data_IF_461535234989
#
_entry.id   IF_461535234989
#
_cell.length_a   1.000
_cell.length_b   1.000
_cell.length_c   1.000
_cell.angle_alpha   90.00
_cell.angle_beta   90.00
_cell.angle_gamma   90.00
#
_symmetry.space_group_name_H-M   'P 1'
#
loop_
_entity.id
_entity.type
_entity.pdbx_description
1 polymer ?
#
# COMPACT_ATOMS: atom_id res chain seq x y z
N UNK A 1 -19.89 32.36 -46.30
CA UNK A 1 -20.20 32.96 -45.36
C UNK A 1 -19.51 31.77 -43.59
N UNK A 2 -19.15 31.75 -43.60
CA UNK A 2 -18.07 31.03 -42.65
C UNK A 2 -18.23 31.61 -40.87
N UNK A 3 -19.38 31.07 -40.66
CA UNK A 3 -19.31 30.82 -38.92
C UNK A 3 -17.73 30.39 -38.28
N UNK A 4 -17.91 31.70 -36.86
CA UNK A 4 -16.65 31.50 -36.35
C UNK A 4 -17.63 30.96 -35.21
N UNK A 5 -17.11 29.65 -34.54
CA UNK A 5 -17.22 29.10 -33.16
C UNK A 5 -16.13 29.78 -32.47
N UNK A 6 -16.90 30.70 -31.20
CA UNK A 6 -16.70 31.10 -30.47
C UNK A 6 -16.27 30.57 -29.11
N UNK A 7 -15.56 29.65 -28.64
CA UNK A 7 -15.27 28.85 -27.32
C UNK A 7 -15.23 29.94 -26.51
N UNK A 8 -16.02 29.92 -25.62
CA UNK A 8 -15.91 31.19 -24.05
C UNK A 8 -15.37 30.21 -23.17
N UNK A 9 -13.89 30.10 -22.90
CA UNK A 9 -13.68 29.98 -21.36
C UNK A 9 -14.20 30.62 -20.58
N UNK A 10 -15.05 29.85 -19.52
CA UNK A 10 -15.89 30.84 -18.43
C UNK A 10 -14.64 30.18 -17.49
N UNK A 11 -13.44 30.81 -17.08
CA UNK A 11 -12.82 30.54 -16.13
C UNK A 11 -13.63 31.62 -14.74
N UNK A 12 -14.56 30.02 -13.93
CA UNK A 12 -14.80 30.76 -12.64
C UNK A 12 -13.80 30.92 -12.04
N UNK A 13 -13.55 32.23 -11.67
CA UNK A 13 -12.68 32.54 -10.40
C UNK A 13 -13.70 32.23 -8.96
N UNK A 14 -13.16 31.03 -8.44
CA UNK A 14 -14.17 30.58 -7.39
C UNK A 14 -12.58 31.01 -6.34
N UNK A 15 -13.53 32.16 -5.75
CA UNK A 15 -12.97 32.55 -4.53
C UNK A 15 -12.19 31.97 -3.72
N UNK A 16 -10.75 31.87 -3.18
CA UNK A 16 -10.11 30.85 -2.68
C UNK A 16 -10.64 31.65 -0.86
N UNK A 17 -11.48 30.73 -0.03
CA UNK A 17 -11.48 31.16 1.04
C UNK A 17 -11.91 30.12 1.60
N UNK A 18 -11.01 28.88 2.34
CA UNK A 18 -11.43 27.66 2.42
C UNK A 18 -10.57 26.45 2.83
N UNK A 19 -9.62 26.69 2.31
CA UNK A 19 -8.30 25.87 2.06
C UNK A 19 -6.98 26.53 2.98
N UNK A 20 -6.89 26.10 4.10
CA UNK A 20 -6.07 26.32 4.64
C UNK A 20 -4.72 25.31 4.70
N UNK A 21 -5.36 23.70 4.71
CA UNK A 21 -4.68 22.58 4.35
C UNK A 21 -3.56 22.55 3.53
N UNK A 22 -4.05 22.69 2.03
CA UNK A 22 -3.00 22.85 0.81
C UNK A 22 -2.07 23.61 0.69
N UNK A 23 -1.91 24.96 1.41
CA UNK A 23 -0.75 25.78 1.39
C UNK A 23 0.28 24.98 2.16
N UNK A 24 0.43 24.55 2.90
CA UNK A 24 1.30 23.95 4.06
C UNK A 24 1.91 22.82 3.24
N UNK A 25 1.77 21.96 2.85
CA UNK A 25 2.18 20.72 1.40
C UNK A 25 3.31 21.62 0.70
N UNK A 26 2.69 22.49 -0.39
CA UNK A 26 3.29 22.97 -1.13
C UNK A 26 4.70 23.79 -0.69
N UNK A 27 4.46 24.43 0.37
CA UNK A 27 5.68 25.11 0.71
C UNK A 27 7.13 23.80 1.99
N UNK A 28 6.55 23.53 2.60
CA UNK A 28 7.11 22.26 3.30
C UNK A 28 7.74 20.88 2.14
N UNK A 29 7.17 20.69 1.23
CA UNK A 29 7.28 19.41 0.01
C UNK A 29 8.19 20.19 -0.70
N UNK A 30 8.18 21.68 -1.10
CA UNK A 30 8.90 22.30 -1.91
C UNK A 30 10.42 22.51 -1.65
N UNK A 31 10.30 22.61 -0.27
CA UNK A 31 11.62 22.19 0.28
C UNK A 31 12.39 21.49 0.64
N UNK A 32 11.96 20.06 0.49
CA UNK A 32 12.04 18.74 0.66
C UNK A 32 12.76 18.09 -0.21
N UNK A 33 11.82 18.61 -1.49
CA UNK A 33 12.56 18.62 -3.19
C UNK A 33 13.91 18.68 -3.66
N UNK A 34 14.04 20.14 -2.95
CA UNK A 34 15.59 20.68 -3.02
C UNK A 34 16.63 20.25 -2.05
N UNK A 35 16.29 19.89 -0.67
CA UNK A 35 17.00 19.09 -0.03
C UNK A 35 17.38 17.79 -0.93
N UNK A 36 16.31 16.69 -1.23
CA UNK A 36 16.45 15.68 -1.84
C UNK A 36 17.79 15.95 -3.34
N UNK A 37 17.15 17.06 -3.67
CA UNK A 37 18.40 17.13 -5.11
C UNK A 37 19.98 17.90 -4.67
N UNK A 38 20.19 18.29 -3.17
CA UNK A 38 21.42 19.15 -2.85
C UNK A 38 21.63 18.79 -1.67
N UNK A 39 21.20 17.36 -0.78
CA UNK A 39 21.73 16.97 0.49
C UNK A 39 22.97 15.95 0.16
N UNK A 40 24.00 16.28 1.25
CA UNK A 40 24.79 15.35 1.31
C UNK A 40 24.66 13.93 1.82
N UNK A 41 25.10 12.75 1.24
CA UNK A 41 25.00 11.45 1.86
C UNK A 41 24.89 11.04 3.14
N UNK A 42 25.34 11.69 4.42
CA UNK A 42 25.19 11.95 5.72
C UNK A 42 23.33 12.35 6.05
N UNK A 43 22.49 13.56 4.90
CA UNK A 43 21.86 13.94 5.42
C UNK A 43 20.46 12.88 4.44
N UNK A 44 20.67 12.02 3.75
CA UNK A 44 19.72 11.11 2.68
C UNK A 44 18.78 10.28 3.63
N UNK A 45 19.30 9.82 5.46
CA UNK A 45 18.08 9.08 6.18
C UNK A 45 17.07 10.24 6.45
N UNK A 46 17.91 11.60 6.96
CA UNK A 46 17.32 12.72 7.52
C UNK A 46 15.87 13.21 6.41
N UNK A 47 16.35 13.15 4.77
CA UNK A 47 15.69 14.00 4.20
C UNK A 47 14.66 12.84 3.39
N UNK A 48 14.84 11.71 3.47
CA UNK A 48 14.01 10.73 3.32
C UNK A 48 12.83 10.03 4.22
N UNK A 49 13.25 10.03 5.52
CA UNK A 49 12.53 10.36 6.54
C UNK A 49 11.31 11.42 6.55
N UNK A 50 12.20 12.55 6.91
CA UNK A 50 10.86 13.84 6.21
C UNK A 50 10.07 13.48 5.00
N UNK A 51 10.47 13.42 4.12
CA UNK A 51 9.39 13.03 3.20
C UNK A 51 8.30 11.98 3.29
N UNK A 52 8.79 10.84 4.02
CA UNK A 52 7.90 10.09 4.55
C UNK A 52 6.96 10.24 5.45
N UNK A 53 7.27 11.41 6.76
CA UNK A 53 6.51 11.83 7.13
C UNK A 53 5.38 12.19 6.47
N UNK A 54 5.65 13.55 5.78
CA UNK A 54 5.03 14.44 5.04
C UNK A 54 3.96 13.76 3.70
N UNK A 55 4.12 12.19 3.69
CA UNK A 55 3.69 11.40 2.64
C UNK A 55 2.63 10.82 3.49
N UNK A 56 3.20 10.12 4.93
CA UNK A 56 1.91 9.96 5.79
C UNK A 56 0.55 10.73 6.28
N UNK A 57 1.31 11.99 6.08
CA UNK A 57 -0.04 13.13 6.16
C UNK A 57 -0.62 13.65 5.19
N UNK A 58 -0.28 13.27 4.21
CA UNK A 58 -0.66 13.50 2.50
C UNK A 58 -2.31 12.41 2.84
N UNK A 59 -1.46 11.01 2.95
CA UNK A 59 -2.32 10.03 2.83
C UNK A 59 -3.50 9.95 4.20
N UNK A 60 -3.66 10.18 5.33
CA UNK A 60 -4.22 10.92 6.03
C UNK A 60 -4.89 11.77 5.75
N UNK A 61 -5.38 12.99 5.30
CA UNK A 61 -5.67 13.46 4.56
C UNK A 61 -6.68 13.07 3.37
N UNK A 62 -6.09 12.33 2.44
CA UNK A 62 -6.93 11.57 1.39
C UNK A 62 -7.69 10.57 1.96
N UNK A 63 -7.70 9.76 3.09
CA UNK A 63 -8.29 8.97 3.60
C UNK A 63 -9.55 9.83 4.26
N UNK A 64 -9.39 10.72 4.79
CA UNK A 64 -10.19 11.86 5.37
C UNK A 64 -11.34 11.87 4.16
N UNK A 65 -10.81 12.65 3.19
CA UNK A 65 -11.40 13.61 2.34
C UNK A 65 -12.18 12.48 1.39
N UNK A 66 -11.56 11.30 1.19
CA UNK A 66 -12.64 10.30 0.86
C UNK A 66 -13.47 9.81 1.57
N UNK A 67 -13.68 9.44 2.76
CA UNK A 67 -14.58 9.06 3.43
C UNK A 67 -15.80 10.38 3.87
N UNK A 68 -15.60 11.43 3.44
CA UNK A 68 -16.59 12.55 3.57
C UNK A 68 -17.33 12.48 2.08
N UNK A 69 -16.47 12.00 1.06
CA UNK A 69 -17.13 12.16 -0.43
C UNK A 69 -18.14 10.97 -0.60
N UNK A 70 -17.54 10.07 -0.21
CA UNK A 70 -18.35 8.56 0.44
C UNK A 70 -19.55 8.88 0.83
N UNK A 71 -19.92 9.73 2.04
CA UNK A 71 -20.81 9.91 2.61
C UNK A 71 -21.79 10.91 1.88
N UNK A 72 -21.25 12.09 1.22
CA UNK A 72 -21.59 12.94 0.31
C UNK A 72 -22.71 12.21 -0.88
N UNK A 73 -22.27 11.19 -1.36
CA UNK A 73 -22.52 10.53 -2.64
C UNK A 73 -23.60 9.50 -1.33
N UNK A 74 -23.46 9.00 -0.76
CA UNK A 74 -24.96 8.38 -0.24
C UNK A 74 -26.25 9.18 0.39
N UNK A 75 -25.93 10.61 0.84
CA UNK A 75 -26.90 11.53 1.33
C UNK A 75 -27.26 12.17 -0.07
N UNK A 76 -26.38 12.26 -1.22
CA UNK A 76 -26.72 13.03 -2.50
C UNK A 76 -28.00 11.61 -3.20
N UNK A 77 -27.63 10.80 -3.52
CA UNK A 77 -28.01 9.14 -4.00
C UNK A 77 -30.02 9.49 -3.11
N UNK A 78 -29.71 9.56 -2.09
CA UNK A 78 -30.81 9.78 -0.87
C UNK A 78 -31.90 10.82 -1.08
N UNK A 79 -31.41 12.19 -1.61
CA UNK A 79 -32.05 12.58 -1.80
C UNK A 79 -32.59 12.98 -3.39
N UNK A 80 -32.28 12.19 -4.45
CA UNK A 80 -32.40 12.01 -5.66
C UNK A 80 -33.37 11.52 -5.34
N UNK A 81 -33.50 10.30 -5.05
CA UNK A 81 -34.37 9.39 -4.60
C UNK A 81 -36.02 10.18 -4.00
N UNK A 82 -35.78 11.07 -2.91
CA UNK A 82 -36.28 11.41 -2.31
C UNK A 82 -37.42 12.65 -3.31
N UNK A 83 -36.43 13.12 -3.83
CA UNK A 83 -36.86 14.51 -5.21
C UNK A 83 -37.97 13.14 -6.00
N UNK A 84 -36.96 12.03 -6.78
CA UNK A 84 -38.48 11.61 -7.57
C UNK A 84 -39.36 11.31 -7.03
N UNK A 85 -39.34 10.69 -6.11
CA UNK A 85 -41.49 10.82 -4.93
C UNK A 85 -41.35 11.32 -4.87
N UNK A 86 -41.17 12.66 -4.64
CA UNK A 86 -41.99 14.37 -4.60
C UNK A 86 -42.84 14.61 -5.55
N UNK A 87 -41.50 14.32 -7.12
CA UNK A 87 -41.92 14.89 -8.41
C UNK A 87 -43.65 14.41 -8.66
N UNK A 88 -43.24 12.72 -8.63
CA UNK A 88 -44.28 11.48 -8.25
C UNK A 88 -45.47 12.03 -7.70
N UNK A 89 -45.42 12.45 -6.98
CA UNK A 89 -46.57 12.76 -6.22
C UNK A 89 -47.32 14.23 -6.12
N UNK A 90 -46.51 15.28 -7.33
CA UNK A 90 -46.79 16.40 -7.47
C UNK A 90 -47.46 15.92 -8.62
N UNK A 91 -47.37 15.44 -10.37
CA UNK A 91 -47.39 14.88 -11.05
C UNK A 91 -49.03 14.06 -11.09
N UNK A 92 -49.02 13.55 -9.94
CA UNK A 92 -50.37 12.58 -9.67
C UNK A 92 -51.30 13.63 -8.69
N UNK A 93 -50.96 15.08 -8.07
CA UNK A 93 -51.95 15.67 -7.07
C UNK A 93 -52.52 16.78 -8.68
N UNK A 94 -51.68 17.18 -9.37
CA UNK A 94 -51.86 18.06 -10.77
C UNK A 94 -52.76 17.29 -11.64
N UNK A 95 -52.51 15.87 -11.81
CA UNK A 95 -53.21 15.25 -13.08
C UNK A 95 -54.91 15.23 -11.74
N UNK A 96 -55.08 14.58 -10.50
CA UNK A 96 -56.57 14.79 -9.81
C UNK A 96 -57.07 16.00 -10.11
N UNK A 97 -56.42 17.05 -9.79
CA UNK A 97 -56.72 19.04 -10.04
C UNK A 97 -57.35 19.17 -11.42
N UNK A 98 -56.66 18.37 -12.35
CA UNK A 98 -57.45 18.91 -13.31
C UNK A 98 -58.31 18.07 -14.03
N UNK A 99 -58.39 17.12 -13.65
CA UNK A 99 -59.78 15.84 -13.73
C UNK A 99 -60.99 16.85 -12.96
N UNK A 100 -60.93 17.22 -11.64
CA UNK A 100 -61.58 18.24 -10.73
C UNK A 100 -61.94 19.44 -11.37
N UNK A 101 -61.32 20.09 -12.21
CA UNK A 101 -61.52 21.25 -13.25
C UNK A 101 -62.38 20.83 -14.06
N UNK A 102 -62.44 19.69 -14.91
CA UNK A 102 -63.01 19.37 -15.79
C UNK A 102 -64.09 18.93 -15.69
N UNK A 103 -64.87 18.31 -14.68
CA UNK A 103 -66.18 18.03 -13.94
C UNK A 103 -66.66 19.27 -13.09
N UNK A 104 -66.25 20.43 -13.87
CA UNK A 104 -67.32 21.34 -12.85
C UNK A 104 -68.39 21.50 -13.61
N UNK A 105 -68.66 20.80 -14.58
CA UNK A 105 -70.43 20.96 -14.97
C UNK A 105 -71.20 20.33 -14.17
N UNK A 106 -71.03 19.39 -13.56
CA UNK A 106 -71.41 18.14 -13.16
C UNK A 106 -72.05 18.43 -11.28
N UNK A 107 -71.79 19.46 -10.45
CA UNK A 107 -71.34 19.07 -9.20
C UNK A 107 -71.72 20.46 -8.85
N UNK A 108 -72.28 20.54 -7.05
CA UNK A 108 -72.73 21.14 -6.37
C UNK A 108 -71.62 22.42 -6.30
N UNK A 109 -71.36 23.39 -6.48
CA UNK A 109 -69.94 24.63 -6.26
C UNK A 109 -69.26 24.47 -5.73
N UNK A 110 -69.96 24.77 -3.94
CA UNK A 110 -69.34 24.72 -3.10
C UNK A 110 -68.24 23.81 -2.49
N UNK A 111 -68.57 22.37 -2.98
CA UNK A 111 -68.30 21.31 -2.18
C UNK A 111 -67.08 21.35 -3.19
N UNK A 112 -67.03 21.75 -4.73
CA UNK A 112 -65.93 21.30 -5.03
C UNK A 112 -64.78 22.62 -5.11
N UNK A 113 -65.11 24.06 -4.65
CA UNK A 113 -64.37 25.15 -4.51
C UNK A 113 -63.22 24.59 -3.55
N UNK A 114 -63.98 24.38 -2.42
CA UNK A 114 -63.01 24.11 -0.97
C UNK A 114 -61.93 23.16 -1.44
N UNK A 115 -62.58 21.75 -2.17
CA UNK A 115 -61.71 20.35 -2.61
C UNK A 115 -60.54 21.39 -4.09
N UNK A 116 -60.67 22.18 -4.46
CA UNK A 116 -59.65 22.54 -5.50
C UNK A 116 -59.07 23.45 -4.51
N UNK A 117 -59.37 24.46 -3.32
CA UNK A 117 -58.36 24.99 -2.35
C UNK A 117 -57.44 24.49 -1.63
N UNK A 118 -57.89 23.39 -1.24
CA UNK A 118 -57.17 22.35 -0.52
C UNK A 118 -56.27 21.83 -1.60
N UNK A 119 -56.31 20.94 -2.28
CA UNK A 119 -55.76 20.49 -3.17
C UNK A 119 -54.27 21.36 -4.10
N UNK A 120 -54.82 22.21 -4.39
CA UNK A 120 -53.89 23.83 -4.71
C UNK A 120 -52.97 23.89 -3.58
N UNK A 121 -53.46 24.43 -1.97
CA UNK A 121 -52.44 24.52 -1.44
C UNK A 121 -51.55 23.11 -0.97
N UNK A 122 -52.07 21.64 -1.01
CA UNK A 122 -50.90 20.59 -1.01
C UNK A 122 -50.07 20.49 -2.13
N UNK A 123 -50.40 20.79 -3.53
CA UNK A 123 -49.76 21.29 -4.97
C UNK A 123 -48.86 22.20 -4.73
N UNK A 124 -48.73 23.35 -3.89
CA UNK A 124 -48.13 24.74 -3.21
C UNK A 124 -46.98 23.98 -2.47
N UNK A 125 -47.28 23.62 -1.61
CA UNK A 125 -46.29 22.63 -0.93
C UNK A 125 -45.45 21.43 -1.45
N UNK A 126 -45.52 20.80 -1.99
CA UNK A 126 -45.62 19.75 -2.88
C UNK A 126 -44.08 20.48 -4.06
N UNK A 127 -44.78 21.73 -4.63
CA UNK A 127 -43.62 22.17 -5.42
C UNK A 127 -42.48 23.39 -4.17
N UNK A 128 -43.05 23.57 -3.50
CA UNK A 128 -41.53 24.18 -2.42
C UNK A 128 -40.62 22.80 -2.02
N UNK A 129 -41.16 22.00 -1.32
CA UNK A 129 -40.34 20.43 -0.91
C UNK A 129 -39.54 20.60 -2.30
N UNK A 130 -39.93 19.98 -3.67
CA UNK A 130 -39.67 20.00 -4.38
C UNK A 130 -38.51 21.10 -4.85
N UNK A 131 -38.16 22.19 -4.93
CA UNK A 131 -37.31 23.34 -4.83
C UNK A 131 -36.00 23.09 -4.16
N UNK A 132 -37.10 23.10 -2.29
CA UNK A 132 -35.94 22.77 -1.53
C UNK A 132 -34.94 21.33 -2.10
N UNK A 133 -35.49 20.32 -2.15
CA UNK A 133 -34.70 19.31 -3.08
C UNK A 133 -33.73 19.53 -3.98
N UNK A 134 -34.29 19.86 -4.40
CA UNK A 134 -33.22 20.60 -5.95
C UNK A 134 -32.10 21.40 -5.49
N UNK A 135 -32.67 22.20 -4.85
CA UNK A 135 -31.72 23.20 -4.04
C UNK A 135 -30.34 22.20 -3.18
N UNK A 136 -30.73 21.22 -2.02
CA UNK A 136 -30.03 20.29 -1.64
C UNK A 136 -29.30 19.60 -2.29
N UNK A 137 -29.81 18.91 -3.47
CA UNK A 137 -28.90 18.15 -4.60
C UNK A 137 -27.70 19.12 -5.35
N UNK A 138 -28.16 20.14 -5.34
CA UNK A 138 -27.61 21.13 -6.30
C UNK A 138 -26.40 21.10 -4.75
N UNK A 139 -26.22 21.35 -4.05
CA UNK A 139 -24.92 21.89 -3.01
C UNK A 139 -24.24 20.16 -2.83
N UNK A 140 -24.99 19.46 -2.64
CA UNK A 140 -24.25 17.85 -2.43
C UNK A 140 -23.53 18.00 -3.99
N UNK A 141 -24.27 17.97 -4.83
CA UNK A 141 -22.89 18.70 -6.17
C UNK A 141 -22.01 18.74 -6.28
N UNK A 142 -22.25 20.45 -5.48
CA UNK A 142 -20.92 21.45 -5.74
C UNK A 142 -19.87 20.66 -4.63
N UNK A 143 -20.30 19.97 -3.40
CA UNK A 143 -19.61 19.47 -2.22
C UNK A 143 -18.63 18.54 -3.60
N UNK A 144 -19.15 17.16 -4.26
CA UNK A 144 -19.08 16.20 -4.99
C UNK A 144 -17.90 17.21 -5.73
N UNK A 145 -17.48 18.20 -6.56
CA UNK A 145 -16.66 18.63 -7.45
C UNK A 145 -15.43 18.82 -6.35
N UNK A 146 -16.24 19.63 -5.36
CA UNK A 146 -14.92 20.32 -4.45
C UNK A 146 -13.99 19.07 -3.76
N UNK A 147 -14.62 18.23 -3.23
CA UNK A 147 -14.24 16.42 -2.88
C UNK A 147 -13.26 15.85 -3.93
N UNK A 148 -13.36 15.64 -5.66
CA UNK A 148 -13.18 15.10 -6.42
C UNK A 148 -11.61 16.41 -6.20
N UNK A 149 -11.89 17.56 -6.42
CA UNK A 149 -10.51 18.62 -7.11
C UNK A 149 -9.65 18.36 -5.59
N UNK A 150 -10.15 17.88 -4.31
CA UNK A 150 -9.29 18.00 -3.64
C UNK A 150 -8.25 16.69 -3.65
N UNK A 151 -8.89 15.60 -3.47
CA UNK A 151 -8.57 14.12 -3.84
C UNK A 151 -7.40 14.02 -4.93
N UNK A 152 -7.74 14.91 -6.13
CA UNK A 152 -6.51 15.29 -7.37
C UNK A 152 -5.25 16.13 -6.76
N UNK A 153 -5.41 16.83 -5.97
CA UNK A 153 -4.35 18.03 -5.51
C UNK A 153 -3.46 16.87 -4.63
N UNK A 154 -4.20 16.13 -3.46
CA UNK A 154 -3.38 15.15 -2.56
C UNK A 154 -2.76 14.43 -3.19
N UNK A 155 -3.15 13.52 -4.62
CA UNK A 155 -2.58 12.70 -5.09
C UNK A 155 -1.40 13.07 -6.09
N UNK A 156 -1.57 14.87 -6.18
CA UNK A 156 -0.53 15.79 -6.88
C UNK A 156 0.79 15.54 -6.03
N UNK A 157 0.63 15.52 -4.92
CA UNK A 157 1.24 15.97 -4.06
C UNK A 157 2.05 14.41 -3.63
N UNK A 158 1.26 13.39 -3.35
CA UNK A 158 1.64 12.26 -3.19
C UNK A 158 3.11 11.73 -4.30
N UNK A 159 2.48 12.48 -5.55
CA UNK A 159 3.20 11.99 -6.78
C UNK A 159 4.85 12.80 -6.78
N UNK A 160 4.74 13.48 -5.97
CA UNK A 160 5.94 14.84 -6.06
C UNK A 160 6.68 14.05 -4.80
N UNK A 161 5.95 13.67 -3.53
CA UNK A 161 7.06 12.67 -2.70
C UNK A 161 7.86 11.62 -3.45
N UNK A 162 6.94 10.92 -4.08
CA UNK A 162 7.93 9.54 -5.04
C UNK A 162 8.76 10.14 -6.07
N UNK A 163 8.52 11.27 -6.74
CA UNK A 163 9.50 11.56 -7.28
C UNK A 163 10.87 12.36 -6.61
N UNK A 164 10.86 13.05 -5.56
CA UNK A 164 11.74 13.35 -4.34
C UNK A 164 12.23 11.98 -3.97
N UNK A 165 11.72 11.47 -3.71
CA UNK A 165 12.49 9.97 -3.21
C UNK A 165 13.18 8.99 -4.24
N UNK A 166 12.64 9.35 -5.16
CA UNK A 166 13.05 8.69 -6.53
C UNK A 166 14.55 9.47 -6.91
N UNK A 167 14.89 11.14 -6.70
CA UNK A 167 15.40 11.76 -6.79
C UNK A 167 16.87 11.41 -5.65
N UNK A 168 16.17 10.97 -4.76
CA UNK A 168 17.75 10.53 -3.81
C UNK A 168 18.40 9.04 -4.18
N UNK A 169 17.08 8.09 -4.41
CA UNK A 169 17.80 7.05 -4.99
C UNK A 169 18.75 6.94 -6.34
N UNK A 170 18.67 7.82 -7.24
CA UNK A 170 19.32 7.94 -8.25
C UNK A 170 20.73 8.68 -7.89
N UNK A 171 20.25 9.56 -7.00
CA UNK A 171 21.62 10.39 -6.82
C UNK A 171 22.25 9.08 -6.01
N UNK A 172 21.94 8.58 -5.13
CA UNK A 172 23.38 7.54 -4.01
C UNK A 172 23.06 6.88 -4.75
N UNK A 173 22.49 5.87 -5.32
CA UNK A 173 22.28 4.78 -6.18
C UNK A 173 22.09 3.89 -4.91
N UNK A 174 21.49 4.25 -4.07
CA UNK A 174 21.14 3.38 -2.50
C UNK A 174 19.69 3.44 -2.98
N UNK A 175 19.06 2.29 -2.77
CA UNK A 175 17.76 1.94 -3.12
C UNK A 175 17.20 0.92 -1.34
N UNK A 176 18.11 0.30 -0.52
CA UNK A 176 17.46 -0.16 0.39
C UNK A 176 18.93 -0.27 1.28
N UNK A 177 18.97 -0.73 2.55
CA UNK A 177 19.86 -0.56 3.80
C UNK A 177 20.81 -1.48 3.59
N UNK A 178 20.32 -3.05 2.60
CA UNK A 178 20.61 -4.09 2.03
C UNK A 178 22.18 -3.74 1.72
N UNK A 179 22.59 -3.02 0.84
CA UNK A 179 23.57 -2.51 0.30
C UNK A 179 24.84 -1.71 1.01
N UNK A 180 24.17 -0.79 2.36
CA UNK A 180 24.72 -0.23 3.48
C UNK A 180 25.74 -1.48 4.06
N UNK A 181 25.65 -2.47 4.19
CA UNK A 181 26.31 -3.41 4.90
C UNK A 181 28.00 -3.82 3.86
N UNK A 182 27.78 -3.20 3.13
CA UNK A 182 28.42 -3.80 1.83
C UNK A 182 29.52 -2.78 1.58
N UNK A 183 30.14 -2.78 2.65
CA UNK A 183 31.51 -1.08 2.15
C UNK A 183 32.63 -1.75 1.95
N UNK A 184 32.58 -3.40 1.14
CA UNK A 184 33.68 -3.77 0.81
C UNK A 184 33.83 -3.94 -0.97
N UNK A 185 35.51 -4.20 -1.57
CA UNK A 185 35.33 -4.44 -2.70
C UNK A 185 34.59 -5.72 -3.24
N UNK A 186 33.58 -5.05 -4.67
CA UNK A 186 32.52 -6.17 -4.73
C UNK A 186 33.30 -7.59 -5.26
N UNK A 187 33.46 -8.12 -4.18
CA UNK A 187 33.89 -9.75 -4.16
C UNK A 187 32.63 -10.38 -4.87
N UNK A 188 32.39 -10.73 -5.94
CA UNK A 188 30.97 -11.34 -6.32
C UNK A 188 31.03 -12.83 -5.90
N UNK A 189 31.53 -13.42 -5.26
CA UNK A 189 31.61 -14.55 -4.69
C UNK A 189 32.50 -14.69 -3.01
N UNK A 190 31.28 -14.96 -2.36
CA UNK A 190 31.65 -15.24 -0.71
C UNK A 190 31.69 -16.55 -0.46
N UNK A 191 32.95 -17.02 0.47
CA UNK A 191 32.66 -18.18 1.21
C UNK A 191 32.56 -17.45 2.51
N UNK A 192 31.98 -18.49 3.13
CA UNK A 192 30.85 -18.39 4.70
C UNK A 192 32.05 -19.23 5.28
N UNK A 193 32.86 -19.56 6.08
CA UNK A 193 33.82 -20.60 6.82
C UNK A 193 33.09 -21.04 7.91
N UNK A 194 32.56 -20.42 9.20
CA UNK A 194 31.90 -20.92 9.76
C UNK A 194 31.14 -19.87 10.92
N UNK A 195 30.43 -20.02 12.01
CA UNK A 195 29.34 -19.36 12.64
C UNK A 195 29.81 -18.19 13.07
N UNK A 196 31.12 -18.21 13.54
CA UNK A 196 32.05 -16.94 14.10
C UNK A 196 32.20 -16.00 13.13
N UNK A 197 32.22 -16.32 11.94
CA UNK A 197 32.17 -14.56 10.87
C UNK A 197 30.68 -14.43 10.74
N UNK A 198 29.95 -15.20 11.61
CA UNK A 198 28.63 -14.22 11.24
C UNK A 198 27.86 -14.06 12.30
N UNK A 199 27.27 -12.44 12.26
CA UNK A 199 26.26 -12.10 13.38
C UNK A 199 25.57 -13.19 14.19
N UNK A 200 25.49 -12.81 15.43
CA UNK A 200 24.65 -13.72 15.83
C UNK A 200 23.42 -13.38 15.94
N UNK A 201 22.64 -14.35 15.46
CA UNK A 201 21.39 -14.13 15.55
C UNK A 201 20.22 -13.49 17.02
N UNK A 202 19.36 -12.25 16.91
CA UNK A 202 19.11 -11.72 17.78
C UNK A 202 19.78 -10.91 18.87
N UNK A 203 20.93 -10.79 18.26
CA UNK A 203 22.13 -9.78 19.23
C UNK A 203 22.14 -8.40 18.34
N UNK A 204 21.60 -8.71 17.48
CA UNK A 204 21.60 -7.50 16.48
C UNK A 204 19.80 -6.67 16.47
N UNK A 205 18.77 -7.26 16.83
CA UNK A 205 17.80 -6.62 17.21
C UNK A 205 17.85 -5.35 17.62
N UNK A 206 17.09 -4.06 17.28
CA UNK A 206 17.39 -2.74 17.71
C UNK A 206 16.55 -3.25 19.08
N UNK A 207 16.76 -2.54 19.79
CA UNK A 207 16.47 -2.57 21.46
C UNK A 207 14.81 -1.84 21.63
N UNK A 208 14.13 -1.84 20.23
CA UNK A 208 13.02 -1.01 20.20
C UNK A 208 11.86 -2.04 19.87
N UNK A 209 11.53 -2.78 20.24
CA UNK A 209 10.39 -3.46 20.93
C UNK A 209 10.04 -5.16 20.25
N UNK A 210 11.20 -5.92 20.86
CA UNK A 210 11.57 -7.13 20.64
C UNK A 210 10.30 -8.30 20.66
N UNK A 211 9.35 -7.63 21.08
CA UNK A 211 8.13 -8.54 21.86
C UNK A 211 6.85 -8.50 20.70
N UNK A 212 7.22 -8.44 19.33
CA UNK A 212 6.90 -9.02 18.20
C UNK A 212 7.84 -9.85 16.81
N UNK A 213 9.07 -10.13 17.46
CA UNK A 213 9.86 -10.81 16.80
C UNK A 213 9.81 -12.42 17.43
N UNK A 214 10.40 -13.69 16.94
CA UNK A 214 9.69 -14.90 17.26
C UNK A 214 10.49 -15.62 16.48
N UNK A 215 11.55 -16.74 17.00
CA UNK A 215 11.85 -17.96 15.84
C UNK A 215 12.10 -18.77 16.45
N UNK A 216 12.33 -19.93 15.62
CA UNK A 216 11.70 -21.39 15.97
C UNK A 216 12.78 -21.94 16.74
N UNK A 217 12.48 -22.51 17.84
CA UNK A 217 13.15 -22.77 19.06
C UNK A 217 13.26 -24.33 19.23
N UNK A 218 12.03 -25.19 18.49
CA UNK A 218 11.95 -26.80 18.92
C UNK A 218 12.50 -27.32 17.75
N UNK A 219 12.51 -28.73 17.25
CA UNK A 219 12.93 -29.47 16.17
C UNK A 219 11.73 -29.23 15.07
N UNK A 220 12.80 -29.13 14.03
CA UNK A 220 11.28 -29.10 12.42
C UNK A 220 11.07 -30.14 11.74
N UNK A 221 9.92 -30.19 11.29
CA UNK A 221 9.93 -31.05 9.82
C UNK A 221 8.88 -30.81 9.18
N UNK A 222 9.07 -30.97 8.13
CA UNK A 222 7.96 -30.81 6.78
C UNK A 222 7.95 -32.59 6.44
N UNK A 223 6.62 -32.48 6.77
CA UNK A 223 5.82 -33.81 5.84
C UNK A 223 5.50 -34.19 4.69
N UNK A 224 5.65 -33.25 3.67
CA UNK A 224 5.82 -33.46 2.17
C UNK A 224 6.50 -32.72 1.47
N UNK A 225 6.71 -32.66 0.38
CA UNK A 225 7.85 -32.02 -0.70
C UNK A 225 7.04 -31.64 -1.48
N UNK A 226 7.35 -30.62 -2.11
CA UNK A 226 6.39 -29.78 -3.51
C UNK A 226 7.07 -30.66 -4.46
N UNK A 227 6.43 -30.23 -6.12
CA UNK A 227 6.45 -31.29 -6.68
C UNK A 227 7.08 -30.26 -7.82
N UNK A 228 6.85 -28.66 -7.51
CA UNK A 228 7.60 -27.55 -8.69
C UNK A 228 7.09 -26.79 -7.39
N UNK A 229 8.05 -25.42 -7.63
CA UNK A 229 7.23 -24.08 -6.89
C UNK A 229 6.52 -23.53 -7.65
N UNK A 230 5.74 -22.31 -6.65
CA UNK A 230 4.57 -22.08 -6.77
C UNK A 230 4.43 -20.37 -6.42
N UNK A 231 3.88 -20.04 -7.17
CA UNK A 231 3.53 -18.16 -7.62
C UNK A 231 3.91 -17.76 -5.96
N UNK A 232 4.56 -16.70 -5.87
CA UNK A 232 4.28 -15.96 -4.66
C UNK A 232 3.24 -15.02 -3.96
N UNK A 233 2.91 -14.58 -5.50
CA UNK A 233 1.86 -13.27 -5.10
C UNK A 233 1.19 -13.63 -6.73
N UNK A 234 -0.44 -13.45 -6.33
CA UNK A 234 -1.09 -12.72 -7.92
C UNK A 234 -0.65 -11.75 -8.58
N UNK A 235 -0.25 -11.12 -8.38
CA UNK A 235 -0.08 -9.54 -9.18
C UNK A 235 1.33 -9.32 -8.57
N UNK A 236 1.76 -8.07 -9.42
CA UNK A 236 2.96 -7.65 -9.08
C UNK A 236 4.07 -7.47 -10.55
N UNK A 237 5.16 -6.94 -10.30
CA UNK A 237 5.95 -7.06 -11.44
C UNK A 237 7.31 -7.11 -10.61
N UNK A 238 8.47 -7.90 -11.21
CA UNK A 238 9.70 -7.55 -10.66
C UNK A 238 10.40 -5.74 -10.91
N UNK A 239 10.41 -5.04 -9.72
CA UNK A 239 10.92 -4.04 -10.31
C UNK A 239 12.48 -3.71 -9.96
N UNK A 240 13.01 -4.32 -8.94
CA UNK A 240 13.91 -4.83 -9.15
C UNK A 240 14.90 -6.65 -9.26
N UNK A 241 15.85 -6.76 -10.22
CA UNK A 241 16.44 -7.90 -10.19
C UNK A 241 17.42 -8.72 -9.53
N UNK A 242 17.72 -9.64 -8.90
CA UNK A 242 19.21 -9.89 -8.18
C UNK A 242 20.45 -9.27 -8.88
N UNK A 243 21.20 -9.45 -7.89
CA UNK A 243 22.59 -9.19 -8.09
C UNK A 243 22.85 -7.22 -8.49
N UNK A 244 21.85 -6.82 -9.27
CA UNK A 244 22.27 -5.09 -9.38
C UNK A 244 20.87 -4.69 -9.22
N UNK A 245 20.48 -3.33 -8.84
CA UNK A 245 19.20 -2.79 -9.14
C UNK A 245 19.73 -1.46 -10.27
N UNK A 246 18.19 -1.56 -11.19
CA UNK A 246 18.09 -0.87 -12.37
C UNK A 246 19.45 0.20 -12.49
N UNK A 247 19.33 0.84 -11.86
CA UNK A 247 20.19 2.04 -11.67
C UNK A 247 21.73 1.92 -11.16
N UNK A 248 22.30 0.82 -10.52
CA UNK A 248 23.35 0.84 -10.10
C UNK A 248 23.63 0.18 -8.83
N UNK A 249 24.34 -0.06 -8.28
CA UNK A 249 24.30 -0.85 -7.02
C UNK A 249 23.87 -2.18 -6.54
N UNK A 250 24.49 -3.12 -5.72
CA UNK A 250 25.02 -4.38 -5.56
C UNK A 250 23.07 -4.79 -4.85
N UNK A 251 22.05 -5.75 -5.32
CA UNK A 251 20.98 -6.01 -4.80
C UNK A 251 20.68 -7.74 -4.81
N UNK A 252 21.07 -8.38 -3.28
CA UNK A 252 21.00 -9.27 -3.20
C UNK A 252 19.79 -10.39 -3.14
N UNK A 253 18.70 -9.68 -3.66
CA UNK A 253 17.29 -10.49 -4.39
C UNK A 253 16.70 -9.79 -5.10
N UNK A 254 15.22 -10.38 -5.24
CA UNK A 254 14.49 -9.96 -6.04
C UNK A 254 13.62 -8.79 -5.33
N UNK A 255 12.94 -7.58 -5.73
CA UNK A 255 11.81 -6.57 -5.45
C UNK A 255 10.83 -7.12 -6.53
N UNK A 256 9.54 -7.25 -5.99
CA UNK A 256 8.48 -7.71 -6.31
C UNK A 256 7.76 -6.69 -5.74
N UNK A 257 7.82 -5.63 -6.87
CA UNK A 257 6.26 -3.94 -6.55
C UNK A 257 5.15 -4.50 -6.43
N UNK A 258 4.80 -4.84 -5.79
CA UNK A 258 2.79 -5.12 -5.07
C UNK A 258 2.53 -3.68 -4.25
N UNK A 259 1.00 -4.00 -4.65
CA UNK A 259 0.30 -3.10 -3.82
C UNK A 259 0.38 -3.12 -2.24
N UNK A 260 -0.03 -2.39 -1.34
CA UNK A 260 0.50 -2.49 0.17
C UNK A 260 -1.00 -3.48 0.41
N UNK A 261 -0.31 -4.57 1.47
CA UNK A 261 -1.61 -5.69 2.27
C UNK A 261 -1.62 -6.79 1.01
N UNK A 262 -0.88 -6.48 -0.41
CA UNK A 262 -1.79 -8.08 -1.23
C UNK A 262 -1.08 -9.53 -0.20
N UNK A 263 -1.68 -10.19 -1.31
CA UNK A 263 -0.92 -11.71 -0.22
C UNK A 263 0.34 -12.18 -0.85
N UNK A 264 0.64 -12.41 0.04
CA UNK A 264 2.38 -13.46 -0.12
C UNK A 264 1.89 -14.95 0.14
N UNK A 265 2.04 -15.40 -0.98
CA UNK A 265 1.93 -16.65 -0.80
C UNK A 265 3.01 -18.10 -0.73
N UNK A 266 2.90 -19.04 0.12
CA UNK A 266 3.98 -20.15 -0.03
C UNK A 266 4.09 -20.47 -1.42
N UNK A 267 4.94 -20.65 -1.71
CA UNK A 267 5.77 -21.42 -3.53
C UNK A 267 6.20 -22.59 -3.35
N UNK A 268 6.14 -23.37 -1.92
CA UNK A 268 6.31 -25.01 -1.73
C UNK A 268 5.78 -25.10 -0.31
N UNK A 269 5.30 -26.46 -0.17
CA UNK A 269 5.65 -26.94 1.41
C UNK A 269 6.41 -26.43 2.12
N UNK A 270 6.07 -26.36 3.46
CA UNK A 270 7.30 -25.94 4.55
C UNK A 270 7.15 -25.32 5.73
N UNK A 271 8.54 -25.16 6.50
CA UNK A 271 7.86 -24.51 7.91
C UNK A 271 8.63 -23.29 7.93
N UNK A 272 8.25 -22.53 9.20
CA UNK A 272 8.86 -21.08 9.12
C UNK A 272 9.80 -21.38 10.09
N UNK A 273 11.09 -19.97 10.16
CA UNK A 273 11.82 -20.44 10.97
C UNK A 273 11.83 -19.12 11.76
N UNK A 274 11.74 -17.88 10.95
CA UNK A 274 10.89 -16.71 12.50
C UNK A 274 10.59 -15.69 11.19
N UNK A 275 9.72 -14.74 12.30
CA UNK A 275 8.91 -13.86 11.71
C UNK A 275 9.08 -12.54 12.73
N UNK A 276 9.32 -11.48 12.03
CA UNK A 276 9.33 -10.60 12.82
C UNK A 276 7.83 -9.46 12.23
N UNK A 277 7.15 -8.52 13.33
CA UNK A 277 6.10 -8.10 12.81
C UNK A 277 6.02 -6.80 13.80
N UNK A 278 7.16 -6.20 14.34
CA UNK A 278 7.63 -4.93 15.46
C UNK A 278 7.32 -3.53 14.49
N UNK A 279 7.04 -3.37 13.40
CA UNK A 279 6.97 -2.06 12.58
C UNK A 279 5.79 -2.26 11.69
N UNK A 280 5.72 -0.82 11.59
CA UNK A 280 4.59 -0.38 10.88
C UNK A 280 4.13 -1.04 9.31
N UNK A 281 3.64 -1.20 8.82
CA UNK A 281 2.96 -1.65 7.32
C UNK A 281 4.12 -0.55 6.63
N UNK A 282 3.51 0.51 6.53
CA UNK A 282 4.05 1.47 5.77
C UNK A 282 4.89 2.65 6.42
N UNK A 283 5.65 2.21 6.71
CA UNK A 283 6.71 3.44 7.35
C UNK A 283 7.87 3.52 6.58
N UNK A 284 8.18 2.94 5.73
CA UNK A 284 9.36 2.66 4.89
C UNK A 284 10.21 3.97 4.52
N UNK A 285 11.53 4.11 4.59
CA UNK A 285 12.22 4.91 4.30
C UNK A 285 13.90 4.84 4.35
N UNK A 286 14.37 5.42 2.98
CA UNK A 286 15.95 5.35 2.88
C UNK A 286 16.49 5.50 4.11
N UNK A 287 17.78 4.58 4.76
CA UNK A 287 18.10 4.64 5.84
C UNK A 287 17.34 4.22 7.33
N UNK A 288 15.90 3.78 7.07
CA UNK A 288 16.06 3.26 7.77
C UNK A 288 15.93 1.73 8.34
N UNK A 289 16.85 1.80 9.51
CA UNK A 289 17.58 0.16 9.34
C UNK A 289 16.69 -0.69 10.22
N UNK A 290 15.57 -0.39 10.83
CA UNK A 290 14.90 -1.62 11.82
C UNK A 290 14.42 -2.59 10.69
N UNK A 291 13.86 -3.45 11.82
CA UNK A 291 14.23 -4.70 11.85
C UNK A 291 15.54 -6.01 11.49
N UNK A 292 14.84 -7.12 11.37
CA UNK A 292 15.97 -8.34 10.87
C UNK A 292 15.28 -8.87 9.63
N UNK A 293 16.72 -8.99 8.76
CA UNK A 293 18.11 -8.58 8.85
C UNK A 293 17.73 -6.73 8.65
N UNK A 294 18.99 -6.31 9.08
CA UNK A 294 18.89 -4.76 9.08
C UNK A 294 17.95 -4.46 7.96
N UNK A 295 17.70 -3.16 8.01
CA UNK A 295 16.31 -2.57 7.30
C UNK A 295 14.97 -3.18 6.54
N UNK A 296 15.44 -5.06 6.95
CA UNK A 296 14.30 -5.52 6.21
C UNK A 296 12.89 -5.09 6.69
N UNK A 297 12.23 -4.08 7.82
CA UNK A 297 11.44 -3.97 8.82
C UNK A 297 11.03 -5.20 8.99
N UNK A 298 9.37 -5.60 8.86
CA UNK A 298 8.66 -7.09 9.26
C UNK A 298 9.39 -7.55 8.20
N UNK A 299 9.87 -8.71 8.70
CA UNK A 299 10.42 -10.16 7.46
C UNK A 299 9.89 -11.09 8.31
N UNK A 300 9.67 -12.49 7.16
CA UNK A 300 9.39 -13.60 7.38
C UNK A 300 10.44 -14.45 6.86
N UNK A 301 11.24 -15.57 7.50
CA UNK A 301 12.08 -16.64 6.66
C UNK A 301 11.74 -18.10 7.19
N UNK A 302 11.65 -18.97 5.72
CA UNK A 302 11.25 -19.90 6.10
C UNK A 302 12.63 -21.28 5.12
N UNK A 303 11.94 -22.46 5.97
CA UNK A 303 12.68 -23.50 4.87
C UNK A 303 11.68 -24.06 3.79
N UNK A 304 11.57 -24.06 2.82
CA UNK A 304 10.35 -24.96 1.86
C UNK A 304 11.40 -26.15 0.82
N UNK A 305 10.81 -27.35 1.01
CA UNK A 305 10.83 -28.52 0.30
C UNK A 305 10.38 -28.57 -1.06
N UNK A 306 11.39 -29.14 -2.50
CA UNK A 306 11.09 -29.21 -3.46
C UNK A 306 11.53 -30.24 -4.11
N UNK A 307 10.89 -31.47 -4.48
CA UNK A 307 11.85 -32.39 -5.04
C UNK A 307 13.17 -33.27 -4.03
N UNK A 308 12.36 -32.98 -2.75
CA UNK A 308 13.23 -33.35 -1.50
C UNK A 308 14.49 -32.81 -1.79
N UNK A 309 14.50 -31.23 -2.30
CA UNK A 309 15.92 -30.46 -2.11
C UNK A 309 14.96 -29.23 -1.24
N UNK A 310 16.08 -28.74 -0.45
CA UNK A 310 15.41 -28.09 0.48
C UNK A 310 16.18 -26.35 0.56
N UNK A 311 15.17 -25.21 0.30
CA UNK A 311 15.34 -24.01 0.07
C UNK A 311 14.79 -23.02 1.40
N UNK A 312 16.03 -21.61 1.43
CA UNK A 312 15.46 -21.32 2.63
C UNK A 312 15.03 -20.18 1.30
N UNK A 313 13.73 -19.02 2.01
CA UNK A 313 13.54 -17.98 1.81
C UNK A 313 12.91 -16.97 2.72
N UNK A 314 13.70 -15.46 2.36
CA UNK A 314 13.70 -14.60 3.07
C UNK A 314 12.43 -13.41 2.72
N UNK A 315 11.59 -12.86 3.53
CA UNK A 315 10.54 -11.92 2.68
C UNK A 315 11.03 -10.73 3.67
N UNK A 316 11.15 -9.59 3.47
CA UNK A 316 11.64 -8.24 4.17
C UNK A 316 10.37 -6.89 3.18
N UNK A 317 10.22 -6.31 4.20
CA UNK A 317 9.30 -4.87 3.53
C UNK A 317 7.99 -5.33 4.04
N UNK A 318 7.59 -6.75 4.83
CA UNK A 318 5.94 -7.14 5.12
C UNK A 318 5.65 -6.15 5.44
N UNK A 319 4.13 -6.06 5.59
CA UNK A 319 3.07 -5.63 6.69
C UNK A 319 3.16 -6.01 8.36
N UNK A 320 2.71 -5.64 9.06
CA UNK A 320 3.07 -5.64 10.27
C UNK A 320 1.84 -7.52 10.33
N UNK A 321 1.33 -7.94 9.48
CA UNK A 321 0.38 -8.98 9.02
C UNK A 321 1.29 -9.94 8.60
N UNK A 322 1.31 -11.12 9.52
CA UNK A 322 2.31 -12.42 9.36
C UNK A 322 0.81 -13.78 9.97
N UNK A 323 0.99 -14.75 9.15
CA UNK A 323 -0.50 -15.12 9.54
C UNK A 323 0.33 -17.07 9.95
N UNK A 324 1.38 -16.82 9.99
CA UNK A 324 1.99 -17.72 10.27
C UNK A 324 3.07 -17.60 11.72
N UNK A 325 3.32 -18.73 12.16
CA UNK A 325 4.45 -18.80 13.74
C UNK A 325 5.51 -19.36 13.20
N UNK A 326 6.61 -19.31 13.80
CA UNK A 326 7.75 -20.09 13.71
C UNK A 326 7.55 -21.40 14.05
N UNK A 327 7.70 -22.36 13.18
CA UNK A 327 7.93 -23.56 13.79
C UNK A 327 6.28 -24.51 13.26
N UNK A 328 5.71 -23.42 12.56
CA UNK A 328 4.14 -23.94 12.00
C UNK A 328 4.73 -24.19 10.38
N UNK A 329 4.02 -25.49 10.16
CA UNK A 329 3.96 -26.00 8.74
C UNK A 329 2.99 -25.36 8.08
N UNK A 330 3.37 -25.40 6.76
CA UNK A 330 2.19 -24.32 5.40
C UNK A 330 2.41 -25.55 4.53
N UNK A 331 1.22 -25.37 3.70
CA UNK A 331 1.13 -26.10 2.67
C UNK A 331 1.55 -25.14 1.30
N UNK A 332 2.12 -25.52 0.00
CA UNK A 332 2.13 -24.66 -1.46
C UNK A 332 0.82 -24.14 -1.30
N UNK A 333 0.49 -22.81 -1.74
CA UNK A 333 -0.04 -21.79 -1.69
C UNK A 333 -1.17 -21.12 -0.59
N UNK A 334 -0.92 -21.55 0.57
CA UNK A 334 -1.63 -20.78 1.66
C UNK A 334 -0.79 -19.41 1.92
N UNK A 335 -1.60 -18.54 2.25
CA UNK A 335 -1.02 -17.27 2.59
C UNK A 335 -0.11 -17.06 3.83
N UNK A 336 0.79 -16.27 3.92
CA UNK A 336 2.29 -16.40 4.92
C UNK A 336 1.93 -15.29 5.59
N UNK A 337 1.52 -13.88 4.75
CA UNK A 337 1.81 -12.90 5.14
C UNK A 337 1.24 -11.87 4.08
N UNK A 338 1.10 -10.33 4.44
CA UNK A 338 1.01 -9.24 3.55
C UNK A 338 1.93 -8.55 2.90
N UNK A 339 1.73 -8.09 1.94
CA UNK A 339 3.13 -7.35 1.32
C UNK A 339 2.84 -5.92 2.55
N UNK A 340 3.77 -5.10 2.10
CA UNK A 340 3.90 -3.86 3.36
C UNK A 340 4.91 -2.97 2.40
N UNK A 341 5.28 -1.90 3.46
CA UNK A 341 6.61 -0.90 3.28
C UNK A 341 7.08 -0.51 4.66
N UNK A 342 7.89 -1.40 4.96
CA UNK A 342 8.30 -1.06 6.30
C UNK A 342 10.14 -1.47 6.37
N UNK A 343 10.88 -0.66 7.21
CA UNK A 343 11.85 -0.82 7.36
C UNK A 343 12.42 0.48 6.03
N UNK A 344 13.72 -0.46 5.59
CA UNK A 344 14.31 0.78 4.44
C UNK A 344 14.13 0.78 2.67
N UNK A 345 12.69 0.80 2.88
CA UNK A 345 11.82 0.71 1.41
C UNK A 345 11.50 2.53 1.26
N UNK A 346 11.28 2.12 -0.45
CA UNK A 346 10.98 3.41 -0.55
C UNK A 346 9.44 3.41 -1.26
N UNK A 347 8.72 2.30 -0.96
CA UNK A 347 7.43 2.18 -1.59
C UNK A 347 7.05 0.25 -1.18
N UNK A 348 5.83 0.36 -1.80
CA UNK A 348 4.66 -0.77 -1.79
C UNK A 348 5.93 -1.89 -2.49
N UNK A 349 6.66 -2.74 -2.00
CA UNK A 349 7.09 -4.61 -2.25
C UNK A 349 7.41 -5.23 -1.54
N UNK A 350 8.20 -6.48 -1.98
CA UNK A 350 8.21 -7.45 -1.02
C UNK A 350 9.75 -7.64 -1.83
N UNK A 351 10.97 -7.86 -0.84
CA UNK A 351 12.19 -8.13 -1.03
C UNK A 351 12.64 -9.77 -0.91
N UNK A 352 12.76 -10.45 -1.92
CA UNK A 352 12.92 -11.90 -1.50
C UNK A 352 14.41 -12.47 -1.76
N UNK A 353 14.60 -13.03 -0.81
CA UNK A 353 16.14 -13.77 -1.19
C UNK A 353 15.88 -15.49 -0.74
N UNK A 354 16.49 -16.06 -2.01
CA UNK A 354 16.29 -17.61 -2.00
C UNK A 354 17.54 -18.21 -1.58
N UNK A 355 17.87 -18.94 -0.73
CA UNK A 355 18.88 -20.08 -0.44
C UNK A 355 18.95 -21.80 -0.57
N UNK A 356 19.50 -22.37 -1.56
CA UNK A 356 19.88 -23.51 -1.67
C UNK A 356 20.12 -24.25 -0.45
N UNK A 357 19.78 -24.82 0.08
CA UNK A 357 20.59 -25.79 1.26
C UNK A 357 20.80 -27.03 1.17
N UNK A 358 22.03 -27.49 1.29
CA UNK A 358 22.88 -28.52 0.99
C UNK A 358 23.07 -29.84 2.27
N UNK A 359 22.49 -29.10 3.44
CA UNK A 359 22.42 -30.40 4.51
C UNK A 359 21.42 -31.03 4.42
N UNK A 360 20.79 -31.80 5.74
CA UNK A 360 18.99 -32.09 5.99
C UNK A 360 19.04 -31.32 6.66
N UNK A 361 17.82 -31.48 6.97
CA UNK A 361 16.55 -30.04 7.47
C UNK A 361 17.12 -29.89 9.11
N UNK A 362 16.94 -31.47 10.01
CA UNK A 362 17.61 -31.01 10.94
C UNK A 362 19.21 -30.15 11.29
N UNK A 363 20.01 -30.58 10.67
CA UNK A 363 21.48 -29.46 10.42
C UNK A 363 21.01 -28.06 9.85
N UNK A 364 20.11 -28.20 9.18
CA UNK A 364 19.77 -26.79 8.75
C UNK A 364 19.15 -25.77 9.75
N UNK A 365 18.31 -26.57 10.51
CA UNK A 365 17.80 -26.25 11.83
C UNK A 365 18.62 -25.62 13.15
N UNK A 366 19.24 -26.45 12.92
CA UNK A 366 20.40 -26.47 14.16
C UNK A 366 21.35 -25.65 13.80
N UNK A 367 21.67 -25.36 12.48
CA UNK A 367 22.77 -24.42 12.01
C UNK A 367 22.25 -22.85 12.37
N UNK A 368 20.72 -22.92 12.09
CA UNK A 368 19.99 -21.52 12.33
C UNK A 368 20.06 -21.45 14.26
N UNK A 369 19.37 -22.10 14.87
CA UNK A 369 19.32 -22.27 16.07
C UNK A 369 20.85 -21.86 16.95
N UNK A 370 21.73 -21.61 16.06
CA UNK A 370 22.89 -21.28 16.77
C UNK A 370 23.00 -20.21 16.63
N UNK A 371 22.20 -19.22 15.93
CA UNK A 371 22.23 -17.95 15.59
C UNK A 371 22.91 -17.89 14.00
N UNK A 372 22.54 -18.62 13.55
CA UNK A 372 23.07 -18.15 11.94
C UNK A 372 21.82 -17.68 10.84
N UNK A 373 21.84 -17.06 10.60
CA UNK A 373 20.27 -16.74 9.50
C UNK A 373 20.72 -16.91 8.11
N UNK A 374 19.76 -17.20 7.28
CA UNK A 374 20.14 -17.14 5.67
C UNK A 374 19.58 -16.06 5.20
N UNK A 375 20.50 -14.71 5.85
CA UNK A 375 19.94 -13.80 4.72
C UNK A 375 21.05 -12.57 5.14
N UNK A 376 20.65 -11.63 4.16
CA UNK A 376 21.90 -10.72 4.10
C UNK A 376 21.94 -9.90 5.54
N UNK A 377 23.14 -9.44 5.94
CA UNK A 377 23.23 -8.81 7.04
C UNK A 377 23.83 -9.81 8.05
N UNK A 378 23.87 -11.05 7.60
CA UNK A 378 24.07 -12.22 8.54
C UNK A 378 25.92 -12.73 7.70
N UNK A 379 26.68 -12.02 7.00
CA UNK A 379 27.44 -12.40 6.29
C UNK A 379 27.01 -12.65 4.72
N UNK A 380 25.85 -13.23 4.49
CA UNK A 380 25.63 -13.76 3.25
C UNK A 380 25.21 -11.88 2.07
N UNK A 381 26.18 -11.08 2.34
CA UNK A 381 26.29 -9.88 1.95
C UNK A 381 26.97 -9.70 1.01
N UNK A 382 26.82 -10.69 -0.11
CA UNK A 382 27.29 -10.67 -1.42
C UNK A 382 26.82 -11.81 -2.78
N UNK A 383 26.29 -11.40 -3.58
CA UNK A 383 26.42 -12.46 -4.81
C UNK A 383 26.98 -13.77 -4.38
N UNK A 384 26.71 -14.54 -4.69
CA UNK A 384 27.07 -16.47 -5.24
C UNK A 384 27.52 -16.43 -3.63
N UNK A 385 27.20 -16.05 -2.71
CA UNK A 385 28.11 -16.32 -1.45
C UNK A 385 27.33 -17.69 -0.83
N UNK A 386 28.12 -18.84 -0.38
CA UNK A 386 27.86 -20.18 -0.43
C UNK A 386 28.92 -20.73 1.04
N UNK A 387 28.24 -21.88 1.29
CA UNK A 387 29.12 -22.16 2.28
C UNK A 387 28.90 -23.89 2.54
N UNK A 388 29.06 -24.71 3.31
CA UNK A 388 28.52 -25.52 3.27
C UNK A 388 27.11 -26.36 3.77
N UNK A 389 26.58 -25.12 4.56
CA UNK A 389 25.46 -25.04 4.69
C UNK A 389 24.71 -24.21 3.67
N UNK A 390 24.88 -23.68 2.77
CA UNK A 390 23.74 -22.66 1.66
C UNK A 390 24.51 -22.52 0.83
N UNK A 391 23.63 -22.23 -0.50
CA UNK A 391 24.35 -21.35 -1.49
C UNK A 391 23.71 -20.46 -1.58
N UNK A 392 23.60 -18.72 -2.11
CA UNK A 392 22.47 -17.97 -2.46
C UNK A 392 22.33 -18.05 -3.75
N UNK A 393 21.14 -18.42 -4.10
CA UNK A 393 20.45 -18.22 -5.84
C UNK A 393 19.83 -17.12 -6.02
N UNK A 394 19.65 -17.55 -7.54
CA UNK A 394 18.97 -15.91 -8.20
C UNK A 394 17.26 -16.48 -7.82
N UNK A 395 16.16 -15.81 -7.27
CA UNK A 395 14.73 -15.94 -7.00
C UNK A 395 14.33 -16.23 -8.35
N UNK A 396 14.54 -15.32 -8.86
CA UNK A 396 13.92 -15.19 -10.56
C UNK A 396 14.20 -16.61 -11.30
N UNK A 397 15.40 -17.21 -10.69
CA UNK A 397 15.21 -18.90 -11.77
C UNK A 397 14.74 -20.19 -11.29
N UNK A 398 13.82 -19.58 -9.51
CA UNK A 398 12.82 -20.76 -9.17
C UNK A 398 11.75 -20.11 -9.04
N UNK A 399 11.13 -18.90 -8.94
CA UNK A 399 10.52 -18.59 -8.73
C UNK A 399 9.63 -17.85 -9.43
N UNK A 400 8.76 -18.61 -10.68
CA UNK A 400 8.18 -18.11 -11.59
C UNK A 400 6.81 -17.02 -10.88
N UNK A 401 7.10 -16.03 -11.52
CA UNK A 401 5.87 -15.53 -11.34
C UNK A 401 4.40 -15.32 -12.23
#
# INVERSE_FOLDING_TARGET
MRFSRFFVCFFLLISLTGFQGTSSYQNELGALERQAMDCKEQQVAQVSQSLQEIRKEILKDMESVLNKADLNDIELKELKEKKKVTHRSYERLKKQMALYLMQEQSMYPYCLEVRISNKGKDLQTLYMHQKQLEEKCSQKEKKKVEFQLEIQNLQAYDKRVDKAQNTLKERFQRTDGFDQTVHGQHNPQKTIQGLQDLPVFGSIHSTKNDSHFSCLSQDASITSTSPYWGKVSDQGYISAGTWSYPHGGMHLGMDLALALYSNIYAPANGIVLYADTSYNSNDGYLGNMEGWPYGGGNTLCVIVSIQEKLYALTFAHLSNTIYVAPGQQFSQGDVLALSGNSGNSTGGHTHIEVFELHASLEQEVSYFQQGADFSFGCGWDAPHTQSIWATRIRPEEVITG
#
